data_IF_126875939256
#
_entry.id   IF_126875939256
#
_cell.length_a   1.000
_cell.length_b   1.000
_cell.length_c   1.000
_cell.angle_alpha   90.00
_cell.angle_beta   90.00
_cell.angle_gamma   90.00
#
_symmetry.space_group_name_H-M   'P 1'
#
loop_
_entity.id
_entity.type
_entity.pdbx_description
1 polymer ?
#
# COMPACT_ATOMS: atom_id res chain seq x y z
N UNK A 1 -10.50 -8.00 -9.81
CA UNK A 1 -9.51 -8.93 -8.50
C UNK A 1 -9.07 -10.16 -9.11
N UNK A 2 -9.90 -10.91 -9.65
CA UNK A 2 -9.37 -12.02 -10.50
C UNK A 2 -8.87 -12.26 -11.52
N UNK A 3 -9.06 -11.36 -11.93
CA UNK A 3 -8.45 -10.80 -13.61
C UNK A 3 -6.77 -10.57 -13.07
N UNK A 4 -7.04 -9.66 -12.06
CA UNK A 4 -5.53 -9.67 -11.53
C UNK A 4 -4.66 -10.22 -11.37
N UNK A 5 -5.45 -11.36 -10.42
CA UNK A 5 -4.47 -12.44 -9.91
C UNK A 5 -4.00 -13.44 -10.60
N UNK A 6 -4.97 -13.63 -11.91
CA UNK A 6 -4.43 -14.44 -13.02
C UNK A 6 -3.69 -13.91 -13.62
N UNK A 7 -3.34 -12.72 -14.11
CA UNK A 7 -2.71 -11.59 -15.02
C UNK A 7 -0.90 -11.75 -13.79
N UNK A 8 -1.52 -11.82 -12.62
CA UNK A 8 0.02 -12.11 -12.13
C UNK A 8 0.54 -13.57 -11.97
N UNK A 9 -0.15 -14.60 -11.80
CA UNK A 9 0.28 -15.55 -11.89
C UNK A 9 0.39 -15.95 -13.18
N UNK A 10 0.10 -15.35 -14.49
CA UNK A 10 0.57 -15.71 -16.13
C UNK A 10 2.05 -15.02 -16.27
N UNK A 11 2.07 -13.67 -15.22
CA UNK A 11 3.52 -13.45 -15.18
C UNK A 11 4.63 -14.19 -14.54
N UNK A 12 3.93 -14.50 -13.34
CA UNK A 12 5.09 -15.61 -12.45
C UNK A 12 5.44 -16.30 -13.71
N UNK A 13 4.67 -17.38 -14.28
CA UNK A 13 4.62 -18.54 -15.32
C UNK A 13 5.58 -18.39 -16.15
N UNK A 14 5.36 -17.08 -17.13
CA UNK A 14 5.93 -16.68 -18.03
C UNK A 14 7.69 -16.47 -17.73
N UNK A 15 7.92 -15.92 -16.93
CA UNK A 15 9.66 -15.82 -15.35
C UNK A 15 9.70 -17.02 -15.90
N UNK A 16 9.43 -18.08 -15.20
CA UNK A 16 9.69 -19.15 -14.82
C UNK A 16 10.23 -20.18 -16.47
N UNK A 17 9.59 -19.74 -17.28
CA UNK A 17 9.38 -20.30 -18.54
C UNK A 17 10.73 -20.01 -19.41
N UNK A 18 10.57 -18.45 -18.72
CA UNK A 18 11.88 -17.71 -19.83
C UNK A 18 13.49 -18.48 -18.88
N UNK A 19 13.14 -18.27 -17.77
CA UNK A 19 14.19 -18.93 -16.70
C UNK A 19 14.65 -19.97 -16.89
N UNK A 20 13.64 -21.15 -16.33
CA UNK A 20 14.01 -22.93 -16.41
C UNK A 20 14.78 -22.94 -17.54
N UNK A 21 14.38 -23.33 -18.82
CA UNK A 21 15.08 -23.68 -19.55
C UNK A 21 16.53 -23.36 -19.74
N UNK A 22 16.97 -22.46 -20.02
CA UNK A 22 18.82 -21.87 -19.78
C UNK A 22 19.51 -22.08 -18.78
N UNK A 23 18.56 -22.45 -17.55
CA UNK A 23 19.03 -22.79 -16.12
C UNK A 23 19.35 -25.13 -16.24
N UNK A 24 18.23 -25.49 -17.04
CA UNK A 24 17.84 -26.71 -17.15
C UNK A 24 18.93 -27.25 -18.15
N UNK A 25 19.23 -26.49 -19.37
CA UNK A 25 19.98 -27.08 -20.38
C UNK A 25 21.80 -27.02 -19.76
N UNK A 26 22.00 -28.59 -19.34
CA UNK A 26 22.91 -28.71 -19.01
C UNK A 26 24.09 -27.93 -20.60
N UNK A 27 25.05 -27.69 -20.20
CA UNK A 27 26.47 -27.34 -21.57
C UNK A 27 26.06 -28.89 -22.67
N UNK A 28 25.60 -28.90 -23.43
CA UNK A 28 25.94 -30.85 -24.20
C UNK A 28 27.01 -30.46 -24.47
N UNK A 29 28.25 -31.22 -24.15
CA UNK A 29 29.25 -30.99 -24.69
C UNK A 29 29.72 -32.05 -26.12
N UNK A 30 28.91 -32.75 -26.27
CA UNK A 30 28.63 -33.52 -27.76
C UNK A 30 28.56 -32.24 -28.70
N UNK A 31 28.01 -31.11 -28.77
CA UNK A 31 27.54 -30.03 -29.48
C UNK A 31 29.00 -29.00 -29.81
N UNK A 32 29.95 -29.35 -28.86
CA UNK A 32 30.83 -28.48 -28.11
C UNK A 32 32.23 -29.40 -28.92
N UNK A 33 31.70 -30.78 -28.95
CA UNK A 33 33.05 -31.53 -29.97
C UNK A 33 32.83 -31.81 -31.41
N UNK A 34 31.52 -31.76 -31.53
CA UNK A 34 31.41 -31.63 -33.50
C UNK A 34 31.79 -30.42 -34.23
N UNK A 35 31.96 -29.23 -33.49
CA UNK A 35 32.39 -28.30 -33.90
C UNK A 35 33.98 -28.18 -33.75
N UNK A 36 34.32 -28.80 -32.88
CA UNK A 36 36.09 -28.74 -33.05
C UNK A 36 36.57 -29.78 -33.61
N UNK A 37 36.13 -31.26 -33.97
CA UNK A 37 36.12 -32.01 -35.28
C UNK A 37 35.74 -31.49 -36.73
N UNK A 38 34.65 -30.68 -37.39
CA UNK A 38 34.80 -29.75 -38.08
C UNK A 38 35.71 -28.77 -38.57
N UNK A 39 36.32 -27.80 -37.61
CA UNK A 39 37.34 -27.27 -37.74
C UNK A 39 38.48 -27.45 -38.49
N UNK A 40 39.05 -29.01 -37.58
CA UNK A 40 39.89 -29.57 -38.09
C UNK A 40 40.58 -29.50 -39.55
N UNK A 41 39.02 -30.47 -40.09
CA UNK A 41 39.44 -30.88 -41.26
C UNK A 41 39.11 -29.63 -42.20
N UNK A 42 38.91 -28.41 -41.31
CA UNK A 42 38.84 -27.24 -43.00
C UNK A 42 40.46 -27.33 -42.50
N UNK A 43 41.28 -26.99 -41.63
CA UNK A 43 42.69 -26.79 -41.38
C UNK A 43 43.64 -27.81 -42.22
N UNK A 44 43.06 -29.10 -42.06
CA UNK A 44 43.60 -30.12 -43.08
C UNK A 44 43.60 -29.60 -44.50
N UNK A 45 42.31 -29.22 -45.47
CA UNK A 45 41.95 -28.94 -46.63
C UNK A 45 42.52 -27.89 -47.24
N UNK A 46 43.54 -26.97 -46.42
CA UNK A 46 44.00 -25.27 -46.27
C UNK A 46 45.46 -25.74 -46.56
N UNK A 47 45.51 -27.06 -46.14
CA UNK A 47 47.20 -26.91 -45.79
C UNK A 47 47.49 -28.03 -47.05
N UNK A 48 46.55 -28.83 -47.44
CA UNK A 48 46.93 -29.59 -48.73
C UNK A 48 46.60 -28.73 -50.06
N UNK A 49 45.86 -27.89 -50.33
CA UNK A 49 45.79 -26.85 -51.47
C UNK A 49 47.14 -25.58 -50.84
N UNK A 50 47.57 -25.32 -49.93
CA UNK A 50 48.87 -25.18 -50.09
C UNK A 50 50.20 -25.25 -50.55
N UNK A 51 50.13 -26.82 -50.16
CA UNK A 51 51.23 -27.73 -51.17
C UNK A 51 50.68 -28.29 -52.14
N UNK A 52 49.67 -27.82 -52.83
CA UNK A 52 49.65 -28.04 -54.35
C UNK A 52 49.86 -27.07 -55.24
N UNK A 53 49.79 -25.84 -54.81
CA UNK A 53 50.31 -24.42 -54.97
C UNK A 53 51.94 -24.41 -54.98
N UNK A 54 52.52 -25.13 -54.46
CA UNK A 54 54.23 -24.62 -53.95
C UNK A 54 54.33 -26.14 -54.72
N UNK A 55 53.99 -27.13 -55.27
CA UNK A 55 54.37 -28.36 -56.49
C UNK A 55 53.80 -27.59 -57.92
N UNK A 56 53.13 -26.50 -58.19
CA UNK A 56 52.88 -25.90 -59.27
C UNK A 56 53.89 -24.96 -59.95
N UNK A 57 54.73 -24.60 -58.24
CA UNK A 57 55.10 -22.88 -58.73
C UNK A 57 54.47 -21.81 -58.40
N UNK A 58 53.18 -21.80 -57.94
CA UNK A 58 52.44 -20.42 -57.99
C UNK A 58 52.85 -19.57 -57.31
N UNK A 59 53.54 -20.45 -55.41
CA UNK A 59 53.81 -19.97 -54.42
C UNK A 59 55.78 -20.22 -54.17
N UNK A 60 56.22 -19.06 -54.02
CA UNK A 60 57.49 -19.37 -53.61
C UNK A 60 57.64 -20.19 -52.32
N UNK A 61 58.88 -20.88 -51.58
CA UNK A 61 58.98 -22.33 -50.73
C UNK A 61 58.91 -21.02 -49.29
N UNK A 62 59.41 -20.27 -49.18
CA UNK A 62 59.57 -18.72 -48.04
C UNK A 62 58.13 -18.62 -48.29
N UNK A 63 57.29 -18.38 -48.46
CA UNK A 63 55.75 -18.01 -48.81
C UNK A 63 55.07 -19.37 -48.34
N UNK A 64 55.27 -20.35 -49.25
CA UNK A 64 54.70 -21.52 -47.95
C UNK A 64 55.01 -22.03 -46.69
N UNK A 65 56.48 -21.94 -46.46
CA UNK A 65 56.45 -21.98 -44.37
C UNK A 65 56.13 -20.92 -43.97
N UNK A 66 56.10 -19.27 -44.12
CA UNK A 66 55.36 -18.54 -43.53
C UNK A 66 53.75 -19.01 -43.68
N UNK A 67 53.02 -18.54 -44.64
CA UNK A 67 51.55 -19.56 -44.39
C UNK A 67 51.15 -20.57 -43.30
N UNK A 68 52.41 -21.69 -44.06
CA UNK A 68 51.96 -22.91 -42.78
C UNK A 68 51.94 -22.53 -41.58
N UNK A 69 52.98 -21.90 -40.98
CA UNK A 69 53.25 -21.44 -40.04
C UNK A 69 52.10 -20.79 -39.31
N UNK A 70 51.77 -20.13 -40.26
CA UNK A 70 50.35 -19.15 -39.38
C UNK A 70 49.36 -19.77 -39.20
N UNK A 71 48.81 -21.11 -40.06
CA UNK A 71 48.03 -22.29 -40.36
C UNK A 71 48.06 -22.80 -38.67
N UNK A 72 49.32 -23.33 -38.77
CA UNK A 72 49.55 -24.38 -37.47
C UNK A 72 49.37 -23.45 -35.88
N UNK A 73 50.09 -22.49 -36.32
CA UNK A 73 49.48 -21.56 -35.26
C UNK A 73 48.56 -20.80 -34.41
N UNK A 74 47.35 -20.69 -35.78
CA UNK A 74 45.50 -20.49 -35.54
C UNK A 74 45.06 -21.88 -34.82
N UNK A 75 45.54 -23.17 -35.44
CA UNK A 75 44.65 -24.13 -34.89
C UNK A 75 45.34 -24.57 -33.64
N UNK A 76 47.21 -23.88 -33.50
CA UNK A 76 47.44 -24.37 -31.84
C UNK A 76 46.55 -23.80 -30.98
N UNK A 77 46.40 -22.01 -31.72
CA UNK A 77 45.42 -21.62 -30.48
C UNK A 77 43.84 -21.34 -30.58
N UNK A 78 43.27 -22.08 -31.54
CA UNK A 78 41.83 -22.96 -31.54
C UNK A 78 42.15 -24.47 -30.64
N UNK A 79 43.12 -24.60 -30.24
CA UNK A 79 42.98 -26.08 -29.92
C UNK A 79 43.30 -25.52 -28.52
N UNK A 80 44.30 -25.08 -28.15
CA UNK A 80 45.15 -24.51 -26.98
C UNK A 80 44.06 -23.63 -26.16
N UNK A 81 43.22 -22.50 -26.84
CA UNK A 81 42.23 -21.63 -26.05
C UNK A 81 40.65 -22.55 -25.04
N UNK A 82 41.02 -23.65 -25.50
CA UNK A 82 40.11 -24.60 -24.23
C UNK A 82 41.68 -25.70 -23.27
N UNK A 83 42.09 -24.51 -22.80
CA UNK A 83 42.95 -25.06 -21.56
C UNK A 83 41.83 -24.75 -20.39
N UNK A 84 41.23 -25.61 -20.08
CA UNK A 84 39.96 -25.87 -19.19
C UNK A 84 40.00 -24.95 -18.22
N UNK A 85 39.32 -23.72 -18.74
CA UNK A 85 39.28 -22.32 -17.61
C UNK A 85 38.35 -23.05 -16.55
N UNK A 86 39.01 -23.56 -15.36
CA UNK A 86 37.93 -23.84 -14.39
C UNK A 86 36.91 -23.12 -13.82
N UNK A 87 35.98 -22.89 -14.86
CA UNK A 87 34.46 -22.52 -14.54
C UNK A 87 34.47 -22.87 -12.99
N UNK A 88 34.95 -22.43 -11.80
CA UNK A 88 34.37 -22.70 -11.05
C UNK A 88 33.23 -23.10 -10.89
N UNK A 89 32.24 -24.23 -11.09
CA UNK A 89 31.01 -25.18 -10.72
C UNK A 89 30.66 -24.61 -9.71
N UNK A 90 29.50 -23.51 -9.48
CA UNK A 90 28.81 -23.01 -8.63
C UNK A 90 28.88 -24.28 -7.94
N UNK A 91 29.15 -24.07 -6.96
CA UNK A 91 28.58 -25.45 -5.69
C UNK A 91 27.25 -25.40 -5.29
N UNK A 92 27.04 -26.79 -5.35
CA UNK A 92 25.22 -27.34 -4.93
C UNK A 92 25.26 -26.49 -4.29
N UNK A 93 25.86 -25.87 -3.27
CA UNK A 93 25.07 -25.01 -1.90
C UNK A 93 24.30 -23.60 -2.47
N UNK A 94 25.48 -22.81 -2.88
CA UNK A 94 24.62 -21.65 -4.26
C UNK A 94 23.27 -21.93 -4.84
N UNK A 95 23.18 -23.36 -5.75
CA UNK A 95 21.73 -23.52 -6.34
C UNK A 95 21.36 -23.87 -5.58
N UNK A 96 21.28 -24.53 -4.68
CA UNK A 96 20.01 -24.84 -2.71
C UNK A 96 19.94 -23.71 -2.72
N UNK A 97 20.42 -22.41 -2.53
CA UNK A 97 20.21 -20.93 -1.63
C UNK A 97 19.49 -20.38 -2.80
N UNK A 98 19.31 -20.45 -3.97
CA UNK A 98 18.65 -19.98 -5.02
C UNK A 98 17.38 -20.14 -5.24
N UNK A 99 17.43 -22.05 -5.08
CA UNK A 99 16.07 -22.51 -5.01
C UNK A 99 15.47 -22.63 -4.37
N UNK A 100 16.10 -22.48 -2.25
CA UNK A 100 15.30 -22.43 -1.58
C UNK A 100 15.23 -20.62 -1.05
N UNK A 101 15.62 -19.62 -2.10
CA UNK A 101 14.89 -18.23 -1.90
C UNK A 101 13.80 -18.00 -3.10
N UNK A 102 13.78 -18.76 -4.39
CA UNK A 102 12.84 -18.75 -4.99
C UNK A 102 11.38 -18.91 -4.77
N UNK A 103 11.61 -20.59 -3.81
CA UNK A 103 10.24 -21.09 -3.35
C UNK A 103 9.71 -20.18 -1.84
N UNK A 104 11.08 -19.92 -0.92
CA UNK A 104 10.61 -19.07 0.29
C UNK A 104 10.21 -17.63 0.10
N UNK A 105 10.48 -16.76 -0.79
CA UNK A 105 9.72 -15.90 -1.03
C UNK A 105 8.41 -15.75 -1.47
N UNK A 106 8.19 -16.50 -2.68
CA UNK A 106 6.21 -16.69 -2.37
C UNK A 106 5.31 -17.38 -1.66
N UNK A 107 6.07 -18.66 -0.99
CA UNK A 107 5.88 -18.76 0.43
C UNK A 107 5.29 -18.22 1.31
N UNK A 108 6.45 -17.47 1.39
CA UNK A 108 6.12 -16.21 2.64
C UNK A 108 5.68 -15.23 2.54
N UNK A 109 5.46 -14.72 0.89
CA UNK A 109 4.03 -13.44 0.89
C UNK A 109 2.86 -13.93 1.25
N UNK A 110 2.81 -15.76 0.43
CA UNK A 110 1.47 -16.35 0.62
C UNK A 110 0.81 -15.76 2.19
N UNK A 111 1.82 -16.52 2.84
CA UNK A 111 1.40 -16.80 4.30
C UNK A 111 1.48 -15.27 5.02
N UNK A 112 1.64 -14.59 4.65
CA UNK A 112 2.37 -12.94 5.45
C UNK A 112 1.11 -12.24 4.69
N UNK A 113 -0.24 -12.44 3.68
CA UNK A 113 -0.60 -12.21 3.09
C UNK A 113 -1.85 -12.73 4.07
N UNK A 114 -1.32 -14.12 4.36
CA UNK A 114 -2.77 -15.08 5.09
C UNK A 114 -2.88 -14.79 6.84
N UNK A 115 -1.84 -13.58 7.40
CA UNK A 115 -1.38 -13.59 8.57
C UNK A 115 -2.12 -11.96 8.99
N UNK A 116 -1.84 -11.07 7.64
CA UNK A 116 -2.38 -9.76 7.62
C UNK A 116 -3.07 -9.35 7.04
N UNK A 117 -3.49 -9.50 5.85
CA UNK A 117 -4.66 -9.97 5.15
C UNK A 117 -6.05 -10.67 5.18
N UNK A 118 -7.12 -10.18 4.04
CA UNK A 118 -8.41 -10.43 4.33
C UNK A 118 -8.60 -11.70 3.24
N UNK A 119 -8.27 -12.86 3.69
CA UNK A 119 -8.68 -13.65 2.71
C UNK A 119 -9.98 -14.02 1.81
N UNK A 120 -11.05 -13.80 2.44
CA UNK A 120 -12.46 -13.43 2.58
C UNK A 120 -12.89 -12.49 1.25
N UNK A 121 -11.92 -11.43 0.74
CA UNK A 121 -12.04 -10.38 -0.01
C UNK A 121 -11.54 -11.10 -1.31
N UNK A 122 -10.97 -12.18 -1.87
CA UNK A 122 -11.15 -12.81 -3.03
C UNK A 122 -12.07 -13.39 -3.31
N UNK A 123 -12.36 -14.11 -2.31
CA UNK A 123 -13.99 -14.81 -2.75
C UNK A 123 -15.30 -14.00 -3.00
N UNK A 124 -15.35 -12.82 -2.86
CA UNK A 124 -16.26 -11.81 -3.65
C UNK A 124 -16.02 -11.79 -5.00
N UNK A 125 -17.46 -12.51 -5.65
CA UNK A 125 -17.53 -12.76 -7.12
C UNK A 125 -17.64 -11.20 -8.05
N UNK A 126 -16.97 -11.43 -9.39
CA UNK A 126 -16.60 -10.32 -9.74
C UNK A 126 -18.37 -9.15 -9.86
N UNK A 127 -18.27 -7.78 -9.60
CA UNK A 127 -19.01 -7.12 -9.69
C UNK A 127 -20.31 -7.11 -10.96
N UNK A 128 -21.33 -7.25 -11.06
CA UNK A 128 -22.28 -7.47 -12.52
C UNK A 128 -22.57 -5.78 -12.97
N UNK A 129 -21.87 -6.05 -13.69
CA UNK A 129 -22.02 -4.61 -14.81
C UNK A 129 -23.49 -4.51 -15.24
N UNK A 130 -24.34 -4.15 -14.46
CA UNK A 130 -25.99 -4.12 -14.91
C UNK A 130 -26.09 -2.99 -13.87
N UNK A 131 -27.51 -2.39 -14.15
CA UNK A 131 -28.51 -1.38 -13.63
C UNK A 131 -28.53 -1.86 -12.28
N UNK A 132 -28.26 -0.85 -11.27
CA UNK A 132 -28.40 -1.00 -10.11
C UNK A 132 -29.56 -1.74 -9.48
N UNK A 133 -28.81 -3.54 -9.34
CA UNK A 133 -29.91 -4.32 -8.52
C UNK A 133 -29.31 -4.75 -7.33
N UNK A 134 -30.61 -4.08 -6.11
CA UNK A 134 -30.00 -4.86 -4.66
C UNK A 134 -29.28 -5.95 -4.22
N UNK A 135 -27.89 -6.16 -4.64
CA UNK A 135 -27.72 -6.73 -4.07
C UNK A 135 -25.75 -6.91 -3.22
N UNK A 136 -26.05 -6.32 -2.32
CA UNK A 136 -24.76 -5.95 -1.29
C UNK A 136 -24.93 -4.82 -0.19
N UNK A 137 -26.07 -3.64 -0.93
CA UNK A 137 -26.52 -3.15 0.64
C UNK A 137 -26.54 -3.48 1.23
N UNK A 138 -26.12 -3.61 2.90
CA UNK A 138 -26.48 -4.07 4.30
C UNK A 138 -27.97 -3.49 4.13
N UNK A 139 -29.00 -4.33 4.38
CA UNK A 139 -30.50 -3.58 4.80
C UNK A 139 -30.10 -2.20 6.23
N UNK A 140 -30.85 -1.54 6.23
CA UNK A 140 -30.75 -0.32 7.51
C UNK A 140 -30.99 -1.57 8.86
N UNK A 141 -31.86 -2.35 8.69
CA UNK A 141 -32.06 -3.31 9.61
C UNK A 141 -31.14 -4.36 10.61
N UNK A 142 -30.44 -4.65 9.08
CA UNK A 142 -29.21 -5.41 9.43
C UNK A 142 -28.03 -4.92 10.04
N UNK A 143 -27.52 -3.39 9.30
CA UNK A 143 -26.61 -2.37 9.99
C UNK A 143 -27.14 -2.53 11.96
N UNK A 144 -28.43 -1.87 11.67
CA UNK A 144 -28.64 -1.55 13.44
C UNK A 144 -28.07 -3.36 14.12
N UNK A 145 -28.75 -4.11 13.79
CA UNK A 145 -28.31 -5.41 14.21
C UNK A 145 -26.92 -6.28 14.80
N UNK A 146 -26.12 -5.39 13.50
CA UNK A 146 -24.63 -5.64 13.93
C UNK A 146 -24.15 -5.12 14.63
N UNK A 147 -24.31 -3.66 14.75
CA UNK A 147 -23.91 -2.74 15.91
C UNK A 147 -24.57 -3.20 17.37
N UNK A 148 -25.63 -3.77 17.10
CA UNK A 148 -25.91 -4.21 18.73
C UNK A 148 -25.29 -5.41 19.11
N UNK A 149 -24.96 -6.33 17.87
CA UNK A 149 -23.94 -7.44 18.33
C UNK A 149 -22.66 -6.57 18.82
N UNK A 150 -21.96 -6.04 17.88
CA UNK A 150 -20.93 -5.38 18.32
C UNK A 150 -21.04 -4.71 19.84
N UNK A 151 -21.93 -3.82 20.27
CA UNK A 151 -22.74 -3.64 21.76
C UNK A 151 -22.51 -4.60 22.41
N UNK A 152 -22.83 -5.82 22.33
CA UNK A 152 -22.96 -7.16 23.28
C UNK A 152 -21.21 -7.47 23.50
N UNK A 153 -20.39 -7.35 22.64
CA UNK A 153 -19.62 -7.84 22.47
C UNK A 153 -18.40 -6.82 23.08
N UNK A 154 -18.57 -5.84 23.27
CA UNK A 154 -17.81 -4.70 23.81
C UNK A 154 -18.25 -4.96 25.42
N UNK A 155 -19.61 -4.99 25.88
CA UNK A 155 -20.01 -5.46 27.54
C UNK A 155 -19.42 -6.35 27.76
N UNK A 156 -18.39 -7.54 27.02
CA UNK A 156 -17.57 -8.44 27.17
C UNK A 156 -16.34 -8.46 27.82
N UNK A 157 -16.27 -7.20 26.68
CA UNK A 157 -14.51 -7.01 26.86
C UNK A 157 -14.47 -4.96 27.30
N UNK A 158 -15.29 -4.90 27.70
CA UNK A 158 -14.99 -3.04 28.47
C UNK A 158 -14.02 -2.22 28.09
N UNK A 159 -12.73 -2.82 27.81
CA UNK A 159 -11.39 -2.29 27.91
C UNK A 159 -10.87 -1.69 26.29
N UNK A 160 -11.67 -2.35 25.39
CA UNK A 160 -11.63 -1.66 24.06
C UNK A 160 -12.11 -0.57 23.30
N UNK A 161 -11.12 0.70 23.53
CA UNK A 161 -11.33 1.89 23.49
C UNK A 161 -12.00 2.18 22.31
N UNK A 162 -10.68 1.83 21.57
CA UNK A 162 -11.72 1.68 19.63
C UNK A 162 -12.73 1.17 19.10
N UNK A 163 -13.09 0.07 20.07
CA UNK A 163 -14.47 -0.57 19.41
C UNK A 163 -15.57 0.20 20.12
N UNK A 164 -15.52 0.76 21.30
CA UNK A 164 -16.46 1.89 21.99
C UNK A 164 -16.91 2.63 21.07
N UNK A 165 -15.05 3.54 20.28
CA UNK A 165 -15.47 4.78 19.56
C UNK A 165 -16.33 4.28 18.42
N UNK A 166 -16.21 2.91 17.66
CA UNK A 166 -16.58 2.65 16.54
C UNK A 166 -18.16 2.43 16.67
N UNK A 167 -18.38 1.86 17.86
CA UNK A 167 -20.05 1.59 18.08
C UNK A 167 -20.70 3.25 18.39
N UNK A 168 -20.30 3.93 18.68
CA UNK A 168 -20.34 5.36 18.93
C UNK A 168 -20.45 5.94 16.94
N UNK A 169 -20.04 6.04 16.53
CA UNK A 169 -19.75 6.42 15.10
C UNK A 169 -21.19 5.83 14.14
N UNK A 170 -20.91 4.55 14.86
CA UNK A 170 -22.36 3.44 14.21
C UNK A 170 -23.62 4.03 14.50
N UNK A 171 -23.76 4.53 16.16
CA UNK A 171 -24.81 4.78 16.46
C UNK A 171 -24.83 6.27 16.00
N UNK A 172 -24.24 7.30 15.61
CA UNK A 172 -24.61 7.90 15.08
C UNK A 172 -25.22 7.90 13.59
N UNK A 173 -24.70 7.04 13.08
CA UNK A 173 -24.97 6.89 11.39
C UNK A 173 -26.42 6.40 11.40
N UNK A 174 -26.90 5.55 12.43
CA UNK A 174 -27.83 5.25 12.87
C UNK A 174 -29.30 6.33 13.50
N UNK A 175 -28.82 7.63 14.05
CA UNK A 175 -29.47 8.38 14.25
C UNK A 175 -29.49 8.04 16.08
N UNK A 176 -28.89 7.26 16.36
CA UNK A 176 -29.30 6.73 17.71
C UNK A 176 -28.50 7.66 19.02
N UNK A 177 -28.46 8.62 18.64
CA UNK A 177 -27.61 9.66 19.50
C UNK A 177 -27.79 9.60 21.04
N UNK A 178 -28.76 9.13 21.48
CA UNK A 178 -28.22 8.69 23.03
C UNK A 178 -27.30 7.49 23.46
N UNK A 179 -27.62 6.89 22.39
CA UNK A 179 -26.31 5.29 22.72
C UNK A 179 -25.30 5.73 22.61
N UNK A 180 -25.21 6.73 20.92
CA UNK A 180 -23.63 7.40 20.29
C UNK A 180 -23.42 8.06 21.79
N UNK A 181 -23.61 8.85 22.49
CA UNK A 181 -23.18 9.54 23.76
C UNK A 181 -23.11 8.41 25.02
N UNK A 182 -23.46 7.61 25.16
CA UNK A 182 -23.14 6.17 26.05
C UNK A 182 -21.29 5.75 25.54
N UNK A 183 -21.51 5.56 24.62
CA UNK A 183 -20.40 4.91 23.64
C UNK A 183 -19.29 5.61 23.37
N UNK A 184 -19.66 7.16 23.64
CA UNK A 184 -18.26 8.06 23.51
C UNK A 184 -17.69 8.19 24.76
N UNK A 185 -19.44 8.32 25.88
CA UNK A 185 -18.09 8.39 27.20
C UNK A 185 -17.69 7.01 27.82
N UNK A 186 -17.67 5.65 27.35
CA UNK A 186 -17.22 4.63 27.67
C UNK A 186 -15.45 5.08 26.88
N UNK A 187 -15.70 5.55 25.40
CA UNK A 187 -14.59 5.43 25.09
C UNK A 187 -13.32 6.94 25.38
N UNK A 188 -14.23 7.72 26.28
CA UNK A 188 -13.48 8.84 26.14
C UNK A 188 -12.74 8.78 27.82
N UNK A 189 -13.52 7.82 28.77
CA UNK A 189 -13.08 7.02 29.90
C UNK A 189 -11.68 6.09 29.83
N UNK A 190 -11.75 5.64 28.76
CA UNK A 190 -10.62 4.83 28.29
C UNK A 190 -9.60 5.72 27.88
N UNK A 191 -9.29 6.34 26.96
CA UNK A 191 -8.40 7.62 26.85
C UNK A 191 -9.00 8.78 26.86
N UNK A 192 -8.70 9.36 27.96
CA UNK A 192 -8.96 10.69 28.26
C UNK A 192 -8.37 12.47 27.97
N UNK A 193 -7.50 11.36 27.43
CA UNK A 193 -5.97 12.70 26.99
C UNK A 193 -6.41 13.04 25.21
N UNK A 194 -7.65 12.41 24.79
CA UNK A 194 -8.00 12.79 23.17
C UNK A 194 -8.91 13.65 22.75
N UNK A 195 -8.17 14.71 22.70
CA UNK A 195 -9.08 15.91 22.29
C UNK A 195 -10.45 15.59 21.37
N UNK A 196 -10.02 15.20 19.99
CA UNK A 196 -10.69 14.88 19.21
C UNK A 196 -12.33 13.60 20.09
N UNK A 197 -11.70 13.02 20.62
CA UNK A 197 -12.57 12.05 21.08
C UNK A 197 -13.45 12.88 22.26
N UNK A 198 -13.16 13.75 23.16
CA UNK A 198 -13.66 14.68 24.03
C UNK A 198 -14.75 15.81 22.53
N UNK A 199 -14.34 15.70 21.76
CA UNK A 199 -15.24 16.72 20.68
C UNK A 199 -16.43 16.00 20.31
N UNK A 200 -15.74 14.99 19.86
CA UNK A 200 -16.93 13.84 19.17
C UNK A 200 -18.15 13.28 20.11
N UNK A 201 -17.67 13.64 21.51
CA UNK A 201 -18.73 13.40 22.39
C UNK A 201 -19.75 14.35 22.64
N UNK A 202 -19.12 15.22 22.46
CA UNK A 202 -20.00 16.92 22.69
C UNK A 202 -20.76 16.65 22.06
N UNK A 203 -20.33 16.87 20.67
CA UNK A 203 -21.25 16.52 19.34
C UNK A 203 -22.71 15.71 19.62
N UNK A 204 -21.86 14.50 20.16
CA UNK A 204 -22.91 13.17 19.90
C UNK A 204 -24.21 13.26 21.26
N UNK A 205 -23.77 14.25 22.51
CA UNK A 205 -24.46 14.57 23.51
C UNK A 205 -25.03 15.66 23.00
N UNK A 206 -24.57 16.79 22.38
CA UNK A 206 -25.70 17.83 21.59
C UNK A 206 -26.70 17.38 20.43
N UNK A 207 -26.74 16.49 19.97
CA UNK A 207 -27.36 16.10 18.84
C UNK A 207 -29.11 15.11 20.03
N UNK A 208 -28.39 14.54 20.43
CA UNK A 208 -28.93 13.43 21.63
C UNK A 208 -30.03 15.05 22.39
N UNK A 209 -29.43 16.00 22.67
CA UNK A 209 -30.42 17.17 23.32
C UNK A 209 -30.91 18.00 22.23
N UNK A 210 -31.17 17.71 20.69
CA UNK A 210 -31.73 18.05 19.66
C UNK A 210 -31.37 19.42 19.64
N UNK A 211 -29.72 19.83 19.87
CA UNK A 211 -28.50 20.46 19.19
C UNK A 211 -28.30 21.38 19.93
N UNK A 212 -28.76 21.21 21.23
CA UNK A 212 -28.53 22.45 22.53
C UNK A 212 -27.02 22.01 22.90
N UNK A 213 -25.92 22.78 22.88
CA UNK A 213 -24.38 22.28 23.29
C UNK A 213 -24.35 22.83 24.78
N UNK A 214 -25.50 23.58 25.27
CA UNK A 214 -25.42 23.93 27.05
C UNK A 214 -25.29 22.52 27.60
N UNK A 215 -24.67 22.56 29.48
CA UNK A 215 -24.61 21.85 30.02
C UNK A 215 -23.64 20.98 29.63
N UNK A 216 -23.69 19.07 29.67
CA UNK A 216 -22.48 18.23 29.48
C UNK A 216 -21.85 18.70 27.83
N UNK A 217 -22.55 18.99 27.24
CA UNK A 217 -21.79 18.70 25.68
C UNK A 217 -20.69 19.96 26.08
N UNK A 218 -21.21 21.67 26.32
CA UNK A 218 -19.76 22.38 26.91
C UNK A 218 -18.75 21.93 28.05
N UNK A 219 -19.50 21.58 29.05
CA UNK A 219 -18.35 20.09 29.59
C UNK A 219 -17.18 19.21 29.04
N UNK A 220 -17.68 19.06 27.82
CA UNK A 220 -16.77 18.01 27.14
C UNK A 220 -16.16 18.68 26.22
N UNK A 221 -16.71 19.94 25.33
CA UNK A 221 -16.12 20.80 24.96
C UNK A 221 -14.29 21.42 25.40
N UNK A 222 -14.99 22.15 26.81
CA UNK A 222 -14.30 22.67 27.40
C UNK A 222 -12.84 21.46 28.20
N UNK A 223 -13.21 20.18 28.19
CA UNK A 223 -12.48 18.93 28.44
C UNK A 223 -11.44 19.15 26.94
N UNK A 224 -12.29 18.80 25.96
CA UNK A 224 -11.13 19.11 24.82
C UNK A 224 -10.10 20.38 24.06
N UNK A 225 -10.58 21.34 24.89
CA UNK A 225 -9.85 22.32 24.72
C UNK A 225 -8.85 22.32 26.24
N UNK A 226 -9.01 22.01 26.86
CA UNK A 226 -7.96 21.73 28.33
C UNK A 226 -6.75 20.72 27.28
N UNK A 227 -7.13 19.77 27.12
CA UNK A 227 -6.09 18.59 26.10
C UNK A 227 -5.39 19.26 24.82
N UNK A 228 -6.08 19.89 23.86
CA UNK A 228 -5.36 20.72 22.57
C UNK A 228 -6.60 21.99 22.25
N UNK A 229 -5.78 22.91 22.87
CA UNK A 229 -6.71 24.75 22.49
C UNK A 229 -6.56 24.73 21.27
N UNK A 230 -6.28 24.18 20.25
CA UNK A 230 -5.99 24.41 18.87
C UNK A 230 -7.13 23.52 17.79
N UNK A 231 -7.55 22.45 18.71
CA UNK A 231 -8.41 21.61 18.00
C UNK A 231 -9.58 22.12 17.38
N UNK A 232 -9.52 21.87 15.94
CA UNK A 232 -10.24 22.90 15.41
C UNK A 232 -11.97 22.52 15.22
N UNK A 233 -12.32 20.94 15.51
CA UNK A 233 -13.88 20.83 16.13
C UNK A 233 -13.90 21.11 17.25
N UNK A 234 -13.67 21.03 18.19
CA UNK A 234 -13.92 21.72 19.21
C UNK A 234 -13.53 22.85 19.73
N UNK A 235 -12.61 23.90 18.96
CA UNK A 235 -13.27 25.45 18.93
C UNK A 235 -14.51 25.72 18.01
N UNK A 236 -14.73 25.29 17.00
CA UNK A 236 -16.22 25.61 16.25
C UNK A 236 -17.57 24.97 17.06
N UNK A 237 -17.52 24.26 17.35
CA UNK A 237 -18.29 23.82 18.42
C UNK A 237 -18.79 24.67 19.86
N UNK A 238 -17.53 24.96 20.03
CA UNK A 238 -17.38 26.28 21.57
C UNK A 238 -17.65 26.98 21.09
N UNK A 239 -16.82 27.66 19.93
CA UNK A 239 -18.00 28.96 19.51
C UNK A 239 -19.68 29.01 19.60
N UNK A 240 -20.22 27.99 18.73
CA UNK A 240 -21.45 27.62 18.43
C UNK A 240 -21.94 28.00 20.16
N UNK A 241 -21.51 26.48 20.95
CA UNK A 241 -21.97 26.71 21.79
C UNK A 241 -22.25 28.07 23.04
N UNK A 242 -21.34 29.11 22.80
CA UNK A 242 -21.37 30.25 23.30
C UNK A 242 -21.96 31.23 22.50
N UNK A 243 -22.26 30.74 21.24
CA UNK A 243 -23.28 31.64 20.61
C UNK A 243 -24.44 31.63 21.04
N UNK A 244 -25.05 30.39 20.86
CA UNK A 244 -26.15 29.72 21.68
C UNK A 244 -26.74 30.24 22.93
N UNK A 245 -25.70 30.32 24.09
CA UNK A 245 -25.56 30.92 25.40
C UNK A 245 -25.36 32.36 25.52
N UNK A 246 -25.67 33.38 23.99
CA UNK A 246 -25.49 34.64 24.04
C UNK A 246 -24.33 35.45 24.35
N UNK A 247 -23.58 34.50 24.99
CA UNK A 247 -21.81 34.97 24.72
C UNK A 247 -20.78 35.61 23.62
N UNK A 248 -21.70 36.22 22.67
CA UNK A 248 -21.12 36.58 21.80
C UNK A 248 -19.86 37.11 21.53
N UNK A 249 -18.92 37.26 22.73
CA UNK A 249 -17.87 37.55 23.01
C UNK A 249 -16.84 36.54 22.70
N UNK A 250 -16.86 35.50 23.62
CA UNK A 250 -16.25 34.17 23.41
C UNK A 250 -16.79 33.19 22.09
N UNK A 251 -17.80 33.10 21.69
CA UNK A 251 -17.81 33.06 19.92
C UNK A 251 -17.17 33.07 19.31
N UNK A 252 -16.70 34.90 19.04
CA UNK A 252 -15.86 35.24 18.11
C UNK A 252 -14.69 34.86 18.85
N UNK A 253 -14.02 35.12 20.32
CA UNK A 253 -12.78 34.30 20.51
C UNK A 253 -12.74 32.71 20.22
N UNK A 254 -13.28 31.71 19.60
CA UNK A 254 -13.16 31.04 19.92
C UNK A 254 -13.04 30.57 18.04
N UNK A 255 -13.89 31.10 17.33
CA UNK A 255 -14.06 31.17 15.73
C UNK A 255 -12.96 31.35 15.14
N UNK A 256 -12.43 33.27 15.88
CA UNK A 256 -10.79 33.84 15.44
C UNK A 256 -9.69 32.72 15.72
N UNK A 257 -9.56 31.72 16.38
CA UNK A 257 -8.89 30.99 16.70
C UNK A 257 -8.45 29.81 15.93
N UNK A 258 -10.20 29.29 15.02
CA UNK A 258 -10.39 28.09 14.12
C UNK A 258 -9.96 29.05 13.34
N UNK A 259 -10.10 30.24 12.51
CA UNK A 259 -9.68 30.68 11.10
C UNK A 259 -8.21 31.06 11.21
N UNK A 260 -7.60 31.24 12.27
CA UNK A 260 -6.02 31.15 12.03
C UNK A 260 -5.05 29.89 11.50
N UNK A 261 -6.24 28.54 11.58
CA UNK A 261 -5.86 27.46 10.93
C UNK A 261 -6.04 26.90 9.68
N UNK A 262 -7.61 27.51 9.27
CA UNK A 262 -8.09 27.67 8.34
C UNK A 262 -7.33 28.06 6.76
N UNK A 263 -7.79 26.84 5.89
CA UNK A 263 -6.48 27.46 4.35
C UNK A 263 -7.76 28.76 3.56
N UNK A 264 -6.02 29.63 3.19
CA UNK A 264 -6.86 30.80 2.77
C UNK A 264 -7.70 30.08 1.52
N UNK A 265 -9.35 31.15 1.31
CA UNK A 265 -10.47 30.30 0.43
C UNK A 265 -10.97 29.56 0.25
N UNK A 266 -11.07 28.59 1.74
CA UNK A 266 -11.52 27.40 1.63
C UNK A 266 -13.55 28.16 2.18
N UNK A 267 -14.24 27.37 1.73
CA UNK A 267 -15.38 27.53 2.47
C UNK A 267 -15.74 27.82 3.75
N UNK A 268 -15.13 26.57 4.73
CA UNK A 268 -15.19 26.70 6.25
C UNK A 268 -14.91 28.51 6.47
N UNK A 269 -13.56 29.02 6.28
CA UNK A 269 -13.30 29.96 6.33
C UNK A 269 -14.72 31.05 6.33
N UNK A 270 -14.88 30.89 5.08
CA UNK A 270 -16.16 31.94 4.89
C UNK A 270 -17.17 31.93 5.87
N UNK A 271 -17.80 30.53 6.13
CA UNK A 271 -18.75 30.30 7.05
C UNK A 271 -18.38 30.63 8.24
N UNK A 272 -17.70 30.92 9.06
CA UNK A 272 -16.97 30.86 10.14
C UNK A 272 -16.65 32.18 10.38
N UNK A 273 -16.28 33.10 9.27
CA UNK A 273 -16.42 34.31 8.97
C UNK A 273 -17.70 35.26 9.10
N UNK A 274 -19.16 34.77 8.34
CA UNK A 274 -20.02 34.96 8.85
C UNK A 274 -20.42 34.53 10.09
N UNK A 275 -20.35 33.85 10.47
CA UNK A 275 -21.11 33.24 11.73
C UNK A 275 -20.40 34.70 12.99
N UNK A 276 -18.74 34.87 12.78
CA UNK A 276 -18.26 35.95 13.47
C UNK A 276 -19.28 37.38 13.21
N UNK A 277 -18.98 37.96 11.62
CA UNK A 277 -19.58 38.79 11.65
C UNK A 277 -21.16 38.50 12.44
N UNK A 278 -21.71 37.95 12.33
CA UNK A 278 -23.33 37.51 13.39
C UNK A 278 -23.20 37.81 14.77
N UNK A 279 -22.24 37.49 15.34
CA UNK A 279 -21.89 37.31 16.65
C UNK A 279 -21.98 39.26 16.96
N UNK A 280 -20.81 39.64 16.18
CA UNK A 280 -20.47 41.47 16.25
C UNK A 280 -21.60 41.90 15.97
N UNK A 281 -22.62 41.76 15.50
CA UNK A 281 -23.75 42.85 15.01
C UNK A 281 -24.50 42.54 16.76
N UNK A 282 -24.46 41.02 17.40
CA UNK A 282 -25.54 41.04 18.37
C UNK A 282 -24.57 41.75 19.16
N UNK A 283 -23.48 41.56 19.41
CA UNK A 283 -22.80 41.82 20.34
C UNK A 283 -22.88 43.79 20.46
N UNK A 284 -23.24 44.13 19.44
CA UNK A 284 -23.23 45.82 19.23
C UNK A 284 -24.76 45.85 19.64
N UNK A 285 -25.68 45.52 19.32
CA UNK A 285 -27.18 45.91 19.51
C UNK A 285 -27.74 45.26 21.27
N UNK A 286 -27.14 44.63 21.78
CA UNK A 286 -26.58 44.73 23.32
C UNK A 286 -26.13 45.51 23.81
N UNK A 287 -25.30 46.39 23.48
CA UNK A 287 -24.79 47.34 24.06
C UNK A 287 -25.55 49.24 23.76
N UNK A 288 -26.38 48.84 23.42
CA UNK A 288 -27.17 50.01 23.07
C UNK A 288 -28.68 50.80 23.48
N UNK A 289 -28.77 49.66 24.33
CA UNK A 289 -29.87 49.48 24.75
C UNK A 289 -29.80 49.43 26.39
#
# INVERSE_FOLDING_TARGET
>A
MLTFGIIAALFVLLIFWFVLPPLLQRPDAKKTDANASANVIIYQDQLEELEADLKTGLIAEDQYQQEKESIERRLLEDVRGRAPLTARVPSTRTSVIVYALSVFIPVAAVAFYLFVGNPKALSSAPAPTGPPSATGSMSPQQIAANVDKLAERLKQNPNDSQGWLMLARSYLMLERYSEAAKAYQRATTLNANDAGLWADYAEALAMANGQNLGGQPTEALNRALQIDPVNQKALDLAGSAAFQAGDYQKAISYWQQLLKQLPAGSEELRTISDQIAKAKELAGGKGSR
#
